data_IF_961477914728
#
_entry.id   IF_961477914728
#
_cell.length_a   1.000
_cell.length_b   1.000
_cell.length_c   1.000
_cell.angle_alpha   90.00
_cell.angle_beta   90.00
_cell.angle_gamma   90.00
#
_symmetry.space_group_name_H-M   'P 1'
#
loop_
_entity.id
_entity.type
_entity.pdbx_description
1 polymer ?
#
# COMPACT_ATOMS: atom_id res chain seq x y z
N UNK A 1 22.59 -75.12 38.84
CA UNK A 1 22.19 -75.18 37.42
C UNK A 1 22.56 -73.41 37.22
N UNK A 2 24.06 -73.18 37.43
CA UNK A 2 24.46 -72.20 36.90
C UNK A 2 25.17 -71.92 35.76
N UNK A 3 24.14 -71.16 34.70
CA UNK A 3 24.99 -70.89 33.42
C UNK A 3 25.59 -69.88 33.34
N UNK A 4 26.84 -70.30 32.88
CA UNK A 4 27.54 -69.43 32.58
C UNK A 4 27.57 -68.36 31.94
N UNK A 5 26.89 -67.31 31.94
CA UNK A 5 27.09 -66.07 31.05
C UNK A 5 28.17 -65.90 31.03
N UNK A 6 28.64 -65.68 29.62
CA UNK A 6 30.10 -65.45 28.85
C UNK A 6 29.75 -63.77 28.40
N UNK A 7 30.06 -63.11 29.08
CA UNK A 7 30.34 -61.42 28.51
C UNK A 7 31.00 -61.40 27.24
N UNK A 8 29.64 -61.15 26.20
CA UNK A 8 30.51 -60.86 24.70
C UNK A 8 30.73 -59.67 24.58
N UNK A 9 30.55 -58.57 25.56
CA UNK A 9 30.75 -56.72 25.70
C UNK A 9 32.11 -56.32 25.89
N UNK A 10 32.34 -55.72 25.58
CA UNK A 10 33.96 -54.60 25.42
C UNK A 10 33.47 -53.25 25.35
N UNK A 11 33.45 -53.08 27.13
CA UNK A 11 33.99 -51.02 27.13
C UNK A 11 35.05 -51.04 27.69
N UNK A 12 35.34 -49.36 27.34
CA UNK A 12 37.03 -49.00 27.79
C UNK A 12 36.97 -47.83 28.76
N UNK A 13 38.17 -48.12 29.84
CA UNK A 13 38.43 -46.37 29.79
C UNK A 13 40.24 -46.13 29.84
N UNK A 14 40.57 -45.37 29.56
CA UNK A 14 41.78 -45.17 28.64
C UNK A 14 42.13 -43.85 29.98
N UNK A 15 43.23 -43.80 30.55
CA UNK A 15 43.93 -43.02 31.41
C UNK A 15 45.49 -42.52 30.57
N UNK A 16 45.57 -41.65 29.80
CA UNK A 16 47.65 -41.99 28.87
C UNK A 16 48.10 -40.07 29.78
N UNK A 17 48.88 -40.23 30.39
CA UNK A 17 49.81 -39.36 30.59
C UNK A 17 51.66 -38.90 29.84
N UNK A 18 50.88 -39.59 28.86
CA UNK A 18 52.76 -39.18 27.57
C UNK A 18 52.53 -37.81 27.43
N UNK A 19 53.85 -37.38 28.09
CA UNK A 19 53.63 -35.98 27.65
C UNK A 19 53.11 -35.54 26.45
N UNK A 20 52.68 -34.55 26.23
CA UNK A 20 52.24 -33.64 24.91
C UNK A 20 51.21 -34.45 24.00
N UNK A 21 50.62 -35.79 25.23
CA UNK A 21 49.58 -36.31 24.07
C UNK A 21 48.59 -37.46 25.81
N UNK A 22 48.33 -36.46 26.50
CA UNK A 22 47.51 -36.88 27.32
C UNK A 22 46.22 -36.89 27.22
N UNK A 23 45.50 -38.08 27.50
CA UNK A 23 44.03 -38.42 27.09
C UNK A 23 43.29 -39.50 27.88
N UNK A 24 42.02 -39.32 27.93
CA UNK A 24 40.84 -39.83 28.93
C UNK A 24 39.71 -40.47 28.06
N UNK A 25 39.94 -41.46 27.51
CA UNK A 25 39.07 -41.84 26.24
C UNK A 25 37.77 -42.89 27.26
N UNK A 26 36.89 -42.87 27.08
CA UNK A 26 35.94 -43.32 27.41
C UNK A 26 35.29 -44.37 26.02
N UNK A 27 34.60 -45.86 26.15
CA UNK A 27 33.34 -46.56 25.52
C UNK A 27 32.59 -47.24 25.98
N UNK A 28 31.41 -46.85 25.47
CA UNK A 28 30.16 -47.79 25.99
C UNK A 28 30.05 -48.65 25.04
N UNK A 29 30.37 -50.08 24.82
CA UNK A 29 29.45 -50.67 23.16
C UNK A 29 28.05 -50.84 23.12
N UNK A 30 26.98 -50.52 23.98
CA UNK A 30 25.85 -50.24 24.02
C UNK A 30 25.04 -49.10 24.51
N UNK A 31 25.59 -48.86 25.49
CA UNK A 31 24.59 -48.01 26.78
C UNK A 31 25.48 -47.46 27.48
N UNK A 32 25.66 -45.98 27.37
CA UNK A 32 26.16 -44.81 28.08
C UNK A 32 25.48 -44.19 28.73
N UNK A 33 25.11 -44.15 30.23
CA UNK A 33 24.10 -43.34 31.46
C UNK A 33 25.35 -42.71 32.67
N UNK A 34 24.67 -40.87 32.03
CA UNK A 34 25.23 -40.61 33.14
C UNK A 34 24.12 -39.82 34.17
N UNK A 35 24.00 -40.07 35.39
CA UNK A 35 22.97 -39.63 35.89
C UNK A 35 23.66 -38.69 37.60
N UNK A 36 23.38 -37.30 37.49
CA UNK A 36 23.86 -36.21 38.35
C UNK A 36 22.54 -35.80 39.10
N UNK A 37 22.53 -35.81 40.47
CA UNK A 37 21.84 -35.53 41.62
C UNK A 37 21.68 -33.81 42.03
N UNK A 38 22.91 -33.32 41.38
CA UNK A 38 22.86 -31.55 41.75
C UNK A 38 23.42 -30.98 40.59
N UNK A 39 24.87 -30.85 40.54
CA UNK A 39 25.28 -30.45 39.25
C UNK A 39 26.64 -30.53 38.45
N UNK A 40 26.15 -30.44 37.66
CA UNK A 40 27.22 -30.79 36.45
C UNK A 40 28.21 -29.82 35.48
N UNK A 41 29.21 -29.34 35.55
CA UNK A 41 29.93 -28.13 35.11
C UNK A 41 31.28 -28.86 34.29
N UNK A 42 31.04 -28.11 32.99
CA UNK A 42 32.11 -28.48 32.31
C UNK A 42 32.29 -27.20 31.50
N UNK A 43 33.97 -27.80 30.95
CA UNK A 43 34.74 -26.22 30.60
C UNK A 43 35.66 -27.11 29.89
N UNK A 44 35.81 -25.91 28.20
CA UNK A 44 36.32 -27.15 27.96
C UNK A 44 37.17 -25.48 26.61
N UNK A 45 38.17 -25.70 26.75
CA UNK A 45 39.28 -24.55 26.48
C UNK A 45 39.86 -24.69 25.01
N UNK A 46 39.22 -25.46 24.37
CA UNK A 46 39.52 -25.46 22.82
C UNK A 46 37.97 -25.54 22.36
N UNK A 47 38.34 -26.87 21.03
CA UNK A 47 36.66 -27.44 20.49
C UNK A 47 36.16 -28.27 21.35
N UNK A 48 34.93 -27.95 21.09
CA UNK A 48 33.96 -29.35 21.38
C UNK A 48 33.46 -29.49 19.68
N UNK A 49 33.54 -30.84 19.77
CA UNK A 49 32.61 -31.70 18.74
C UNK A 49 31.33 -32.46 19.05
N UNK A 50 30.38 -32.67 18.73
CA UNK A 50 29.34 -33.87 18.85
C UNK A 50 28.76 -33.83 17.91
N UNK A 51 28.80 -35.47 17.44
CA UNK A 51 27.90 -35.83 16.32
C UNK A 51 27.13 -37.25 17.22
N UNK A 52 25.76 -36.84 16.46
CA UNK A 52 24.36 -37.75 16.64
C UNK A 52 24.03 -38.41 15.64
N UNK A 53 23.79 -39.42 15.24
CA UNK A 53 23.49 -40.13 14.06
C UNK A 53 21.71 -40.45 14.35
N UNK A 54 21.57 -40.86 15.38
CA UNK A 54 19.89 -40.72 15.37
C UNK A 54 19.47 -39.04 16.05
N UNK A 55 18.10 -39.36 17.21
CA UNK A 55 17.72 -38.43 17.79
C UNK A 55 18.20 -37.87 18.57
N UNK A 56 18.58 -36.35 18.84
CA UNK A 56 18.48 -35.50 19.86
C UNK A 56 17.49 -35.04 20.75
N UNK A 57 17.52 -35.40 21.94
CA UNK A 57 16.20 -34.51 22.63
C UNK A 57 17.09 -33.39 23.65
N UNK A 58 16.68 -32.59 23.73
CA UNK A 58 16.67 -32.18 25.19
C UNK A 58 15.77 -31.15 25.49
N UNK A 59 15.51 -31.10 27.15
CA UNK A 59 14.82 -30.59 28.12
C UNK A 59 14.63 -29.82 29.01
N UNK A 60 14.97 -28.47 28.94
CA UNK A 60 15.44 -27.68 30.01
C UNK A 60 13.95 -26.80 30.84
N UNK A 61 13.66 -27.53 31.84
CA UNK A 61 12.90 -27.23 32.40
C UNK A 61 12.21 -25.32 33.03
N UNK A 62 13.59 -24.69 33.22
CA UNK A 62 13.32 -23.53 33.70
C UNK A 62 14.11 -22.37 32.94
N UNK A 63 15.34 -22.60 32.57
CA UNK A 63 15.75 -21.62 32.11
C UNK A 63 17.34 -22.16 31.13
N UNK A 64 17.20 -21.02 29.67
CA UNK A 64 18.34 -21.64 29.00
C UNK A 64 19.36 -20.49 28.37
N UNK A 65 20.70 -20.37 28.39
CA UNK A 65 21.16 -19.23 28.02
C UNK A 65 22.28 -19.84 26.97
N UNK A 66 22.02 -19.38 25.63
CA UNK A 66 23.34 -19.52 24.64
C UNK A 66 23.95 -18.32 24.53
N UNK A 67 25.19 -17.95 24.25
CA UNK A 67 25.81 -16.94 24.30
C UNK A 67 26.92 -17.45 23.23
N UNK A 68 26.75 -16.33 21.99
CA UNK A 68 27.66 -16.58 20.60
C UNK A 68 28.42 -15.66 20.48
N UNK A 69 30.01 -15.33 20.92
CA UNK A 69 30.49 -14.12 20.26
C UNK A 69 30.56 -14.01 19.06
N UNK A 70 30.75 -15.09 18.12
CA UNK A 70 31.11 -15.19 17.19
C UNK A 70 29.65 -15.98 15.98
N UNK A 71 29.95 -16.58 15.27
CA UNK A 71 28.95 -17.35 13.95
C UNK A 71 27.87 -17.94 14.91
N UNK A 72 27.07 -17.81 14.68
CA UNK A 72 25.89 -18.97 14.54
C UNK A 72 25.43 -19.43 13.09
N UNK A 73 25.93 -20.77 12.91
CA UNK A 73 25.06 -21.44 11.17
C UNK A 73 24.25 -22.04 11.93
N UNK A 74 22.71 -22.05 11.15
CA UNK A 74 21.68 -23.22 11.33
C UNK A 74 21.36 -23.79 10.66
N UNK A 75 21.27 -25.13 10.33
CA UNK A 75 20.83 -25.80 8.52
C UNK A 75 19.88 -26.75 9.05
N UNK A 76 18.80 -26.80 8.45
CA UNK A 76 17.77 -28.36 8.90
C UNK A 76 17.18 -28.20 7.36
N UNK A 77 17.63 -29.94 7.35
CA UNK A 77 16.85 -30.47 6.16
C UNK A 77 15.40 -30.76 5.75
N UNK A 78 15.03 -30.27 6.76
CA UNK A 78 13.29 -30.45 6.72
C UNK A 78 12.64 -29.47 6.86
N UNK A 79 12.28 -29.36 8.27
CA UNK A 79 11.09 -28.79 8.78
C UNK A 79 11.96 -28.04 10.21
N UNK A 80 11.29 -27.05 10.38
CA UNK A 80 11.77 -25.71 11.42
C UNK A 80 10.88 -25.24 12.06
N UNK A 81 10.43 -26.09 13.14
CA UNK A 81 9.09 -25.10 13.87
C UNK A 81 9.90 -24.43 15.38
N UNK A 82 9.22 -23.35 15.66
CA UNK A 82 9.44 -22.23 16.42
C UNK A 82 8.02 -22.25 17.42
N UNK A 83 7.62 -22.64 18.53
CA UNK A 83 6.41 -22.10 19.34
C UNK A 83 6.89 -21.41 20.74
N UNK A 84 6.23 -20.58 20.92
CA UNK A 84 6.39 -19.56 21.91
C UNK A 84 5.33 -19.24 22.67
N UNK A 85 5.22 -19.33 24.22
CA UNK A 85 3.97 -19.38 24.17
C UNK A 85 3.51 -17.70 25.05
N UNK A 86 4.72 -17.06 24.83
CA UNK A 86 4.53 -15.81 25.21
C UNK A 86 4.72 -14.88 25.04
N UNK A 87 6.43 -14.39 24.63
CA UNK A 87 6.87 -12.87 23.49
C UNK A 87 8.18 -13.78 22.78
N UNK A 88 8.30 -12.95 21.72
CA UNK A 88 9.79 -13.33 20.91
C UNK A 88 9.96 -11.98 20.46
N UNK A 89 11.34 -11.29 21.03
CA UNK A 89 11.93 -10.68 20.56
C UNK A 89 13.18 -10.41 19.34
N UNK A 90 12.71 -10.11 18.33
CA UNK A 90 14.48 -9.95 17.75
C UNK A 90 14.89 -8.59 17.43
N UNK A 91 16.13 -8.51 17.75
CA UNK A 91 17.10 -7.24 17.35
C UNK A 91 18.12 -7.79 16.87
N UNK A 92 17.98 -7.12 15.93
CA UNK A 92 19.01 -6.82 14.21
C UNK A 92 20.07 -5.89 14.37
N UNK A 93 21.27 -5.69 14.44
CA UNK A 93 22.17 -4.36 14.36
C UNK A 93 22.74 -3.88 12.94
N UNK A 94 22.05 -4.70 11.77
CA UNK A 94 22.59 -3.99 10.82
C UNK A 94 21.85 -4.61 9.56
N UNK A 95 21.47 -5.94 9.64
CA UNK A 95 20.49 -6.07 8.19
C UNK A 95 19.82 -7.48 8.31
N UNK A 96 18.37 -7.45 8.08
CA UNK A 96 17.67 -8.75 8.15
C UNK A 96 16.67 -9.04 6.74
N UNK A 97 17.11 -10.35 5.97
CA UNK A 97 16.63 -10.48 4.79
C UNK A 97 16.08 -11.88 5.19
N UNK A 98 14.74 -12.02 4.48
CA UNK A 98 14.11 -12.94 4.65
C UNK A 98 13.71 -13.73 2.75
N UNK A 99 13.80 -14.57 2.60
CA UNK A 99 14.15 -15.28 1.32
C UNK A 99 12.61 -16.56 1.37
N UNK A 100 12.06 -16.17 0.99
CA UNK A 100 10.60 -17.42 0.87
C UNK A 100 10.49 -17.88 -0.22
N UNK A 101 10.86 -19.54 -0.67
CA UNK A 101 10.47 -20.15 -1.70
C UNK A 101 9.06 -20.29 -2.42
N UNK A 102 8.31 -19.90 -2.13
CA UNK A 102 6.90 -20.58 -2.01
C UNK A 102 5.95 -19.95 -1.41
N UNK A 103 5.64 -19.71 -0.24
CA UNK A 103 4.50 -19.19 0.38
C UNK A 103 4.98 -18.08 1.54
N UNK A 104 4.53 -16.82 2.28
CA UNK A 104 4.76 -16.44 3.26
C UNK A 104 3.27 -16.15 3.90
N UNK A 105 2.90 -16.74 4.72
CA UNK A 105 1.54 -16.13 5.58
C UNK A 105 2.00 -15.42 7.14
N UNK A 106 1.37 -14.30 6.78
CA UNK A 106 1.26 -13.69 8.70
C UNK A 106 0.00 -13.47 9.17
N UNK A 107 0.13 -13.33 10.18
CA UNK A 107 -1.88 -13.69 10.95
C UNK A 107 -1.21 -13.10 12.34
N UNK A 108 -2.10 -11.90 12.36
CA UNK A 108 -2.01 -10.93 13.51
C UNK A 108 -3.49 -10.61 14.22
N UNK A 109 -3.44 -11.40 15.23
CA UNK A 109 -4.96 -11.31 16.00
C UNK A 109 -5.37 -10.28 16.22
N UNK A 110 -4.53 -9.56 16.36
CA UNK A 110 -4.89 -7.79 17.37
C UNK A 110 -4.48 -6.89 16.09
N UNK A 111 -3.25 -6.11 16.72
CA UNK A 111 -2.83 -4.56 16.41
C UNK A 111 -1.34 -5.28 15.71
N UNK A 112 -1.25 -4.89 14.17
CA UNK A 112 0.16 -4.80 13.37
C UNK A 112 0.31 -3.31 13.60
N UNK A 113 1.76 -2.95 13.64
CA UNK A 113 2.57 -1.66 13.44
C UNK A 113 3.87 -1.62 12.49
N UNK A 114 4.02 -1.35 11.70
CA UNK A 114 5.34 -0.70 11.49
C UNK A 114 5.62 0.34 11.24
N UNK A 115 6.73 0.78 11.50
CA UNK A 115 7.89 2.15 11.55
C UNK A 115 9.07 1.81 10.48
N UNK A 116 9.44 2.83 9.33
CA UNK A 116 10.13 2.68 8.49
C UNK A 116 10.80 3.89 8.60
N UNK A 117 12.07 4.13 8.88
CA UNK A 117 12.73 5.37 9.16
C UNK A 117 13.13 6.04 7.50
N UNK A 118 13.37 4.92 6.81
CA UNK A 118 13.59 5.28 5.32
C UNK A 118 12.96 5.44 4.46
N UNK A 119 13.27 4.77 3.41
CA UNK A 119 12.47 4.34 1.82
C UNK A 119 11.66 2.94 2.66
N UNK A 120 10.64 2.75 2.06
CA UNK A 120 9.92 1.55 1.70
C UNK A 120 9.20 1.38 0.35
N UNK A 121 10.36 0.38 -0.67
CA UNK A 121 9.26 0.02 -1.92
C UNK A 121 9.07 -1.40 -1.79
N UNK A 122 7.69 -1.61 -2.47
CA UNK A 122 6.97 -2.64 -2.61
C UNK A 122 6.52 -2.98 -4.11
N UNK A 123 7.18 -4.60 -4.73
CA UNK A 123 6.78 -4.56 -6.04
C UNK A 123 6.36 -6.31 -6.19
N UNK A 124 5.13 -5.97 -6.66
CA UNK A 124 4.29 -7.17 -6.67
C UNK A 124 3.95 -7.68 -7.95
N UNK A 125 4.54 -9.09 -8.37
CA UNK A 125 4.86 -9.48 -9.75
C UNK A 125 3.57 -9.83 -10.16
N UNK A 126 2.57 -10.40 -9.36
CA UNK A 126 1.06 -10.53 -9.64
C UNK A 126 0.37 -9.78 -8.98
N UNK A 127 -1.02 -10.03 -8.11
CA UNK A 127 -2.11 -9.30 -7.88
C UNK A 127 -2.34 -9.02 -6.72
N UNK A 128 -2.50 -7.38 -6.33
CA UNK A 128 -2.71 -7.30 -5.10
C UNK A 128 -4.12 -6.73 -4.70
N UNK A 129 -4.29 -7.50 -3.55
CA UNK A 129 -6.06 -6.82 -2.93
C UNK A 129 -6.41 -6.53 -1.55
N UNK A 130 -6.60 -5.93 -0.89
CA UNK A 130 -6.60 -4.83 -0.31
C UNK A 130 -8.20 -4.77 0.46
N UNK A 131 -8.37 -5.85 1.87
CA UNK A 131 -9.65 -5.44 2.39
C UNK A 131 -9.78 -5.08 3.35
N UNK A 132 -10.61 -3.90 3.62
CA UNK A 132 -10.42 -2.98 5.10
C UNK A 132 -11.90 -3.25 5.47
N UNK A 133 -11.93 -3.52 7.51
CA UNK A 133 -13.30 -3.71 7.53
C UNK A 133 -14.03 -2.73 8.12
N UNK A 134 -12.85 -1.72 8.35
CA UNK A 134 -13.06 -0.36 9.49
C UNK A 134 -12.98 0.76 8.35
N UNK A 135 -12.14 1.78 9.14
CA UNK A 135 -11.99 3.14 8.03
C UNK A 135 -10.53 2.90 7.69
N UNK A 136 -10.19 3.67 6.16
CA UNK A 136 -8.78 3.60 5.94
C UNK A 136 -8.13 4.66 6.05
N UNK A 137 -7.10 5.42 6.44
CA UNK A 137 -6.85 6.94 6.14
C UNK A 137 -5.44 7.04 5.67
N UNK A 138 -5.17 7.94 4.75
CA UNK A 138 -3.84 7.89 3.94
C UNK A 138 -3.41 9.55 4.06
N UNK A 139 -2.22 9.74 4.42
CA UNK A 139 -1.65 10.89 4.55
C UNK A 139 -0.46 11.01 3.87
N UNK A 140 -0.09 12.01 2.86
CA UNK A 140 0.67 12.34 2.31
C UNK A 140 1.28 13.49 2.41
N UNK A 141 2.24 13.82 2.74
CA UNK A 141 3.29 15.17 2.94
C UNK A 141 3.56 15.86 1.89
N UNK A 142 3.92 14.75 0.82
CA UNK A 142 4.75 15.09 -0.08
C UNK A 142 4.06 14.74 -1.70
N UNK A 143 4.13 14.41 -2.71
CA UNK A 143 3.52 14.25 -3.77
C UNK A 143 2.86 12.99 -4.17
N UNK A 144 2.00 12.81 -4.25
CA UNK A 144 1.19 11.17 -4.44
C UNK A 144 0.93 11.23 -6.14
N UNK A 145 1.61 10.38 -6.29
CA UNK A 145 1.40 9.94 -8.13
C UNK A 145 0.81 8.05 -8.19
N UNK A 146 -0.68 8.30 -8.81
CA UNK A 146 -1.28 7.31 -9.33
C UNK A 146 -1.08 6.63 -11.11
N UNK A 147 -0.12 5.81 -11.36
CA UNK A 147 -0.33 5.31 -12.82
C UNK A 147 -0.81 4.13 -13.10
N UNK A 148 -1.52 4.18 -13.91
CA UNK A 148 -3.09 3.15 -14.32
C UNK A 148 -2.99 3.18 -15.74
N UNK A 149 -2.22 1.67 -16.19
CA UNK A 149 -2.20 1.24 -17.93
C UNK A 149 -3.55 0.99 -18.16
N UNK A 150 -4.70 0.60 -17.68
CA UNK A 150 -5.87 0.06 -17.95
C UNK A 150 -6.91 0.84 -17.25
N UNK A 151 -7.86 0.06 -16.85
CA UNK A 151 -9.04 0.63 -15.77
C UNK A 151 -8.88 1.18 -14.33
N UNK A 152 -9.34 2.38 -14.44
CA UNK A 152 -9.88 3.06 -12.87
C UNK A 152 -10.71 3.10 -12.47
N UNK A 153 -11.26 2.30 -11.61
CA UNK A 153 -12.65 3.19 -10.87
C UNK A 153 -12.51 3.41 -9.50
N UNK A 154 -13.96 4.06 -9.01
CA UNK A 154 -13.69 4.58 -7.93
C UNK A 154 -15.25 4.71 -7.48
N UNK A 155 -15.88 3.88 -6.73
CA UNK A 155 -17.20 3.92 -5.95
C UNK A 155 -17.49 4.25 -4.53
N UNK A 156 -18.52 4.88 -4.41
CA UNK A 156 -18.85 5.40 -2.97
C UNK A 156 -19.72 5.55 -2.81
N UNK A 157 -20.83 4.72 -1.59
CA UNK A 157 -21.80 5.13 -1.32
C UNK A 157 -22.68 6.26 -0.91
N UNK A 158 -21.85 6.49 -0.10
CA UNK A 158 -22.07 8.16 0.40
C UNK A 158 -21.73 9.54 -0.17
N UNK A 159 -20.31 9.45 -0.68
CA UNK A 159 -20.06 10.84 -1.48
C UNK A 159 -18.84 10.67 -1.74
N UNK A 160 -18.07 11.43 -2.30
CA UNK A 160 -16.52 11.43 -3.05
C UNK A 160 -15.97 13.11 -2.76
N UNK A 161 -15.41 13.78 -2.48
CA UNK A 161 -14.48 14.79 -2.48
C UNK A 161 -13.66 15.14 -2.70
N UNK A 162 -13.80 15.86 -4.02
CA UNK A 162 -11.96 16.46 -4.54
C UNK A 162 -11.66 17.78 -4.22
N UNK A 163 -10.63 18.19 -3.87
CA UNK A 163 -10.25 19.56 -3.29
C UNK A 163 -9.00 19.70 -3.59
N UNK A 164 -8.93 20.81 -4.63
CA UNK A 164 -7.16 21.64 -5.08
C UNK A 164 -7.52 22.97 -4.61
N UNK A 165 -6.23 23.68 -3.98
CA UNK A 165 -6.12 24.78 -4.12
C UNK A 165 -5.73 25.59 -5.03
N UNK A 166 -4.89 24.67 -5.89
CA UNK A 166 -4.34 25.50 -7.03
C UNK A 166 -5.14 24.93 -8.73
N UNK A 167 -5.08 24.30 -8.71
CA UNK A 167 -5.64 23.43 -10.47
C UNK A 167 -6.09 21.78 -10.42
N UNK A 168 -6.98 21.59 -10.78
CA UNK A 168 -7.73 20.09 -11.53
C UNK A 168 -7.98 20.47 -12.44
N UNK A 169 -7.34 18.99 -13.19
CA UNK A 169 -7.80 19.05 -14.55
C UNK A 169 -8.55 17.68 -14.72
N UNK A 170 -9.88 17.73 -15.50
CA UNK A 170 -10.39 16.34 -16.23
C UNK A 170 -10.49 16.55 -17.15
N UNK A 171 -9.97 15.45 -18.15
CA UNK A 171 -9.51 15.80 -19.53
C UNK A 171 -9.93 14.04 -20.11
N UNK A 172 -10.51 13.72 -21.36
CA UNK A 172 -10.43 12.26 -22.10
C UNK A 172 -10.47 12.51 -23.17
N UNK A 173 -9.94 11.16 -24.31
CA UNK A 173 -9.64 11.67 -25.56
C UNK A 173 -11.40 11.58 -26.61
N UNK A 174 -11.72 10.72 -26.09
CA UNK A 174 -13.15 10.50 -26.54
C UNK A 174 -14.07 11.27 -25.38
N UNK A 175 -14.95 10.79 -24.64
CA UNK A 175 -15.54 12.07 -24.47
C UNK A 175 -15.68 11.88 -22.44
N UNK A 176 -16.55 12.70 -21.77
CA UNK A 176 -16.91 12.54 -20.81
C UNK A 176 -17.70 12.93 -20.01
N UNK A 177 -18.89 12.16 -19.44
CA UNK A 177 -19.85 12.30 -18.79
C UNK A 177 -20.34 12.71 -17.89
N UNK A 178 -20.88 14.10 -17.44
CA UNK A 178 -21.22 14.49 -16.26
C UNK A 178 -22.63 14.43 -15.67
N UNK A 179 -23.18 13.48 -14.97
CA UNK A 179 -24.87 13.63 -14.67
C UNK A 179 -24.89 13.60 -13.11
N UNK A 180 -26.22 14.15 -12.57
CA UNK A 180 -26.83 13.93 -11.56
C UNK A 180 -28.39 13.56 -11.80
N UNK A 181 -28.60 13.43 -10.50
CA UNK A 181 -30.28 13.16 -10.49
C UNK A 181 -31.29 14.10 -10.35
N UNK A 182 -30.53 15.03 -8.99
CA UNK A 182 -31.24 15.98 -8.75
C UNK A 182 -30.20 17.32 -9.06
N UNK A 183 -29.24 17.96 -8.61
CA UNK A 183 -28.59 19.37 -8.89
C UNK A 183 -26.91 19.16 -9.81
N UNK A 184 -27.07 19.53 -10.80
CA UNK A 184 -25.32 19.97 -11.30
C UNK A 184 -25.04 21.53 -11.33
N UNK A 185 -23.65 22.35 -10.46
CA UNK A 185 -23.68 23.51 -10.05
C UNK A 185 -22.45 23.34 -10.82
N UNK A 186 -21.95 24.40 -11.47
CA UNK A 186 -20.63 25.24 -12.15
C UNK A 186 -20.94 26.72 -11.45
N UNK A 187 -19.67 27.11 -10.91
CA UNK A 187 -19.82 28.09 -10.10
C UNK A 187 -18.28 28.79 -10.39
N UNK A 188 -17.88 30.32 -10.97
CA UNK A 188 -16.92 30.68 -11.06
C UNK A 188 -16.90 32.29 -10.74
N UNK A 189 -16.16 32.54 -10.09
CA UNK A 189 -15.93 34.54 -9.72
C UNK A 189 -15.25 35.20 -10.76
N UNK A 190 -14.82 34.29 -12.14
CA UNK A 190 -13.95 35.28 -12.67
C UNK A 190 -14.69 34.81 -14.29
N UNK A 191 -14.32 33.61 -14.56
CA UNK A 191 -14.76 33.28 -15.81
C UNK A 191 -15.41 31.67 -15.93
N UNK A 192 -16.47 31.85 -16.37
CA UNK A 192 -16.71 30.05 -16.89
C UNK A 192 -16.65 30.19 -18.74
N UNK A 193 -16.12 29.13 -19.07
CA UNK A 193 -15.91 29.35 -20.59
C UNK A 193 -16.36 27.73 -21.13
N UNK A 194 -16.85 27.70 -22.20
CA UNK A 194 -17.51 26.46 -22.93
C UNK A 194 -17.12 27.07 -24.19
N UNK A 195 -16.73 25.62 -25.17
CA UNK A 195 -16.08 26.16 -26.02
C UNK A 195 -16.37 24.50 -26.71
N UNK A 196 -16.88 24.57 -27.98
CA UNK A 196 -16.98 22.83 -28.53
C UNK A 196 -17.73 23.64 -29.93
N UNK A 197 -17.33 22.64 -31.14
CA UNK A 197 -18.07 22.73 -32.02
C UNK A 197 -19.53 22.88 -32.71
N UNK A 198 -20.34 21.86 -31.36
CA UNK A 198 -21.79 22.08 -31.59
C UNK A 198 -21.92 22.26 -30.05
N UNK A 199 -23.29 22.36 -29.68
CA UNK A 199 -23.60 22.75 -28.66
C UNK A 199 -25.20 22.50 -28.44
N UNK A 200 -25.31 21.63 -27.48
CA UNK A 200 -27.13 21.44 -27.53
C UNK A 200 -27.66 21.52 -26.07
N UNK A 201 -28.71 22.42 -25.55
CA UNK A 201 -28.91 22.52 -24.38
C UNK A 201 -30.71 22.26 -24.44
N UNK A 202 -30.73 21.19 -23.86
CA UNK A 202 -32.35 21.40 -23.55
C UNK A 202 -32.94 21.28 -22.10
N UNK A 203 -33.82 22.37 -22.17
CA UNK A 203 -34.32 23.07 -20.96
C UNK A 203 -36.03 22.42 -20.81
N UNK A 204 -36.41 21.60 -20.03
CA UNK A 204 -37.81 21.19 -20.08
C UNK A 204 -38.62 22.20 -19.40
N UNK A 205 -37.94 23.36 -18.64
CA UNK A 205 -38.92 24.13 -17.67
C UNK A 205 -38.53 25.95 -18.17
N UNK A 206 -37.86 26.77 -17.41
CA UNK A 206 -37.50 27.99 -17.66
C UNK A 206 -36.05 27.71 -17.82
N UNK A 207 -35.51 28.52 -18.42
CA UNK A 207 -33.87 28.79 -19.01
C UNK A 207 -34.17 30.55 -18.44
N UNK A 208 -32.90 30.99 -17.72
CA UNK A 208 -32.92 32.21 -17.11
C UNK A 208 -31.24 32.92 -17.32
N UNK A 209 -31.12 33.59 -18.06
CA UNK A 209 -30.01 34.16 -18.06
C UNK A 209 -29.39 35.53 -17.74
N UNK A 210 -28.95 35.93 -16.21
CA UNK A 210 -29.11 36.98 -16.09
C UNK A 210 -27.51 37.54 -15.94
N UNK A 211 -27.30 39.30 -16.38
CA UNK A 211 -25.91 39.61 -16.77
C UNK A 211 -26.05 41.04 -16.15
N UNK A 212 -24.55 41.47 -15.07
CA UNK A 212 -24.85 42.88 -14.85
C UNK A 212 -24.46 43.87 -15.88
N UNK A 213 -23.94 43.50 -16.81
CA UNK A 213 -23.56 44.12 -17.89
C UNK A 213 -24.35 44.05 -19.30
N UNK A 214 -24.05 42.84 -19.53
CA UNK A 214 -24.63 42.94 -20.95
C UNK A 214 -24.72 41.33 -21.38
N UNK A 215 -25.42 41.26 -22.43
CA UNK A 215 -25.55 39.53 -23.08
C UNK A 215 -25.60 39.28 -24.75
N UNK A 216 -25.04 39.06 -25.01
CA UNK A 216 -24.59 38.88 -26.37
C UNK A 216 -24.78 37.51 -27.32
N UNK A 217 -25.78 37.69 -28.72
CA UNK A 217 -25.99 36.40 -29.28
C UNK A 217 -24.72 36.75 -30.71
N UNK A 218 -24.15 35.97 -31.21
CA UNK A 218 -22.97 36.71 -31.96
C UNK A 218 -23.37 35.19 -33.23
N UNK A 219 -23.18 35.67 -34.43
CA UNK A 219 -23.20 34.67 -35.54
C UNK A 219 -22.28 35.73 -36.63
N UNK A 220 -21.15 35.79 -36.71
CA UNK A 220 -20.21 36.19 -37.47
C UNK A 220 -20.16 37.66 -36.99
N UNK A 221 -20.79 38.50 -38.18
CA UNK A 221 -21.06 39.94 -38.25
C UNK A 221 -22.20 40.59 -37.46
N UNK A 222 -23.12 39.13 -37.40
CA UNK A 222 -24.89 39.31 -36.80
C UNK A 222 -24.87 39.03 -35.56
N UNK A 223 -25.18 40.10 -34.51
CA UNK A 223 -25.18 40.27 -33.28
C UNK A 223 -26.61 40.85 -32.68
N UNK A 224 -27.21 40.16 -31.61
CA UNK A 224 -28.16 40.66 -30.76
C UNK A 224 -27.82 41.10 -29.74
N UNK A 225 -27.35 42.48 -29.26
CA UNK A 225 -27.22 42.86 -27.82
C UNK A 225 -28.13 43.25 -26.67
N UNK A 226 -27.84 42.74 -25.61
CA UNK A 226 -29.11 43.34 -24.72
C UNK A 226 -27.79 44.11 -23.44
N UNK A 227 -28.08 44.76 -23.39
CA UNK A 227 -27.77 45.70 -22.06
C UNK A 227 -28.77 46.37 -21.11
N UNK A 228 -28.39 46.65 -20.13
CA UNK A 228 -29.62 47.51 -18.86
C UNK A 228 -30.54 48.53 -19.21
N UNK A 229 -30.10 49.11 -20.31
CA UNK A 229 -31.40 50.16 -20.60
C UNK A 229 -31.40 50.46 -22.55
N UNK A 230 -30.73 49.09 -23.35
CA UNK A 230 -31.01 49.26 -24.61
C UNK A 230 -30.73 47.53 -24.91
N UNK A 231 -31.73 47.37 -26.64
CA UNK A 231 -31.30 46.03 -27.09
C UNK A 231 -31.36 46.65 -28.40
N UNK A 232 -29.70 46.16 -28.74
CA UNK A 232 -29.38 46.12 -30.20
C UNK A 232 -29.47 44.99 -31.17
N UNK A 233 -29.99 44.93 -32.42
CA UNK A 233 -29.60 43.68 -33.47
C UNK A 233 -29.14 44.48 -34.37
N UNK A 234 -27.74 43.60 -35.33
CA UNK A 234 -27.03 43.93 -35.95
C UNK A 234 -27.51 43.28 -36.97
N UNK A 235 -27.72 43.61 -38.19
CA UNK A 235 -27.67 42.01 -39.24
C UNK A 235 -27.00 42.86 -40.92
N UNK A 236 -26.51 42.24 -41.86
CA UNK A 236 -26.70 42.70 -43.32
C UNK A 236 -26.42 44.09 -43.70
N UNK A 237 -25.61 44.73 -42.45
CA UNK A 237 -25.63 46.36 -42.40
C UNK A 237 -26.74 47.30 -42.00
N UNK A 238 -27.28 47.14 -41.47
CA UNK A 238 -28.56 47.67 -40.60
C UNK A 238 -28.53 47.27 -39.43
N UNK A 239 -29.04 48.12 -38.53
CA UNK A 239 -28.75 48.24 -37.06
C UNK A 239 -30.27 48.80 -36.68
N UNK A 240 -30.82 47.69 -35.37
CA UNK A 240 -32.33 48.35 -35.11
C UNK A 240 -32.14 48.29 -33.43
N UNK A 241 -32.22 49.71 -32.51
CA UNK A 241 -31.87 49.67 -31.63
C UNK A 241 -33.55 50.23 -30.82
N UNK A 242 -33.51 49.48 -30.00
CA UNK A 242 -34.57 49.69 -28.89
C UNK A 242 -34.21 50.32 -27.58
N UNK A 243 -34.61 51.70 -27.16
CA UNK A 243 -34.23 52.42 -26.30
C UNK A 243 -34.71 52.90 -25.39
N UNK A 244 -34.22 53.98 -24.44
CA UNK A 244 -35.67 54.77 -23.59
C UNK A 244 -36.50 56.02 -24.66
N UNK A 245 -35.48 55.66 -26.05
CA UNK A 245 -36.50 56.96 -26.87
C UNK A 245 -36.81 56.04 -28.00
N UNK A 246 -37.47 54.82 -27.68
CA UNK A 246 -38.05 54.07 -28.44
C UNK A 246 -37.35 53.03 -29.42
N UNK A 247 -38.03 53.23 -30.45
CA UNK A 247 -37.29 51.83 -31.62
C UNK A 247 -36.49 53.00 -32.66
N UNK A 248 -35.20 52.50 -32.83
CA UNK A 248 -34.57 53.15 -33.85
C UNK A 248 -34.02 52.41 -35.06
N UNK A 249 -34.34 52.71 -36.47
CA UNK A 249 -33.45 51.86 -37.49
C UNK A 249 -32.57 52.94 -38.53
N UNK A 250 -31.26 51.84 -38.23
CA UNK A 250 -30.46 53.05 -39.34
C UNK A 250 -29.45 51.97 -40.51
N UNK A 251 -29.81 52.56 -41.60
CA UNK A 251 -29.81 51.55 -42.83
C UNK A 251 -30.61 50.86 -43.29
N UNK A 252 -31.03 50.47 -43.71
CA UNK A 252 -31.97 49.75 -44.75
C UNK A 252 -33.65 50.80 -45.05
N UNK A 253 -34.28 49.92 -45.29
CA UNK A 253 -36.15 50.68 -45.43
C UNK A 253 -36.80 49.81 -44.23
N UNK A 254 -37.84 51.12 -43.57
CA UNK A 254 -38.32 50.59 -42.80
C UNK A 254 -40.05 50.92 -43.36
N UNK A 255 -40.79 49.40 -43.11
CA UNK A 255 -42.44 49.29 -44.12
C UNK A 255 -42.98 48.63 -42.94
N UNK A 256 -43.97 49.92 -42.88
CA UNK A 256 -45.57 49.43 -41.80
C UNK A 256 -46.21 48.69 -43.10
N UNK A 257 -46.55 47.49 -42.94
CA UNK A 257 -47.85 47.24 -43.48
C UNK A 257 -49.37 46.76 -42.49
#
# INVERSE_FOLDING_TARGET
>A
NTANIIEQGYNELTLSNIKDNEEIYIRAQKDYNEYIKHNFSQTIHNNKDSKVEGSYTESITKYHKQEILGLKDVRVGAEYLTNVALSKDTIVGLSNTLNVGVDNKLRVAKDSSEYVGGDKRVEVGGSSKEEVGGDKTEIIEGDSKNHINKGYGLYATNGISLNTQQQFNLSSNNYIIVSSNEDLSLQTKKQLTQTADSSYTNIESNCEVQAGNQITHQVGETTITATSDSVIIKAGGVEVTIDSKGLIVKGGEVKSE
#
